data_IF_754188599753
#
_entry.id   IF_754188599753
#
_cell.length_a   1.000
_cell.length_b   1.000
_cell.length_c   1.000
_cell.angle_alpha   90.00
_cell.angle_beta   90.00
_cell.angle_gamma   90.00
#
_symmetry.space_group_name_H-M   'P 1'
#
loop_
_entity.id
_entity.type
_entity.pdbx_description
1 polymer ?
#
# COMPACT_ATOMS: atom_id res chain seq x y z
N UNK A 1 -4.93 10.25 19.09
CA UNK A 1 -5.88 9.08 17.49
C UNK A 1 -5.23 8.02 18.00
N UNK A 2 -6.45 7.15 17.93
CA UNK A 2 -5.87 5.52 18.49
C UNK A 2 -6.15 4.58 17.25
N UNK A 3 -4.76 3.90 16.88
CA UNK A 3 -4.58 3.19 15.65
C UNK A 3 -5.04 1.28 16.83
N UNK A 4 -5.92 0.84 16.08
CA UNK A 4 -6.02 -0.46 16.71
C UNK A 4 -5.88 -1.50 16.22
N UNK A 5 -4.66 -2.61 16.11
CA UNK A 5 -4.35 -3.35 15.53
C UNK A 5 -5.30 -4.62 16.16
N UNK A 6 -5.87 -5.58 15.32
CA UNK A 6 -6.65 -6.83 15.50
C UNK A 6 -6.04 -7.92 14.84
N UNK A 7 -6.12 -9.26 15.75
CA UNK A 7 -5.40 -10.59 15.10
C UNK A 7 -6.23 -11.27 14.62
N UNK A 8 -6.16 -12.55 13.57
CA UNK A 8 -7.16 -13.27 12.62
C UNK A 8 -8.29 -13.36 13.55
N UNK A 9 -7.96 -14.03 14.66
CA UNK A 9 -9.48 -15.03 15.43
C UNK A 9 -10.03 -13.29 16.79
N UNK A 10 -9.94 -12.39 16.43
CA UNK A 10 -10.70 -11.25 16.75
C UNK A 10 -12.25 -11.53 16.45
N UNK A 11 -13.18 -10.73 17.14
CA UNK A 11 -14.29 -10.82 16.30
C UNK A 11 -14.63 -9.82 16.77
N UNK A 12 -16.01 -9.72 16.08
CA UNK A 12 -16.64 -7.83 15.56
C UNK A 12 -16.75 -7.75 17.23
N UNK A 13 -17.18 -8.74 17.54
CA UNK A 13 -17.51 -7.94 19.48
C UNK A 13 -16.01 -7.01 20.14
N UNK A 14 -14.90 -7.79 19.65
CA UNK A 14 -13.74 -7.30 20.02
C UNK A 14 -13.01 -5.40 19.63
N UNK A 15 -13.95 -6.16 18.30
CA UNK A 15 -13.72 -4.86 17.69
C UNK A 15 -14.23 -3.30 17.86
N UNK A 16 -15.76 -3.63 18.28
CA UNK A 16 -16.51 -3.20 19.12
C UNK A 16 -16.25 -2.39 20.28
N UNK A 17 -15.75 -3.86 20.54
CA UNK A 17 -15.27 -3.07 22.57
C UNK A 17 -14.21 -2.01 22.95
N UNK A 18 -13.08 -2.44 21.72
CA UNK A 18 -11.66 -1.16 21.83
C UNK A 18 -12.32 -0.38 21.14
N UNK A 19 -13.45 -0.04 19.73
CA UNK A 19 -13.99 1.31 19.57
C UNK A 19 -14.56 2.08 21.13
N UNK A 20 -15.62 1.45 21.64
CA UNK A 20 -16.08 1.70 23.14
C UNK A 20 -15.39 1.85 24.05
N UNK A 21 -14.55 1.91 24.14
CA UNK A 21 -12.92 2.51 25.40
C UNK A 21 -12.21 2.77 24.25
N UNK A 22 -12.11 3.53 23.10
CA UNK A 22 -11.50 5.03 22.78
C UNK A 22 -11.94 6.33 23.14
N UNK A 23 -11.00 7.33 23.60
CA UNK A 23 -11.98 8.91 24.15
C UNK A 23 -11.44 9.57 22.79
N UNK A 24 -11.04 8.69 21.82
CA UNK A 24 -10.26 9.89 20.62
C UNK A 24 -11.20 9.69 19.31
N UNK A 25 -11.21 10.90 18.90
CA UNK A 25 -12.66 11.36 17.74
C UNK A 25 -11.72 10.43 16.80
N UNK A 26 -10.39 9.62 16.43
CA UNK A 26 -10.45 9.17 15.07
C UNK A 26 -9.86 7.99 15.95
N UNK A 27 -10.62 6.96 14.77
CA UNK A 27 -10.20 5.35 15.07
C UNK A 27 -9.80 4.84 13.97
N UNK A 28 -8.70 4.11 13.62
CA UNK A 28 -7.66 2.79 12.86
C UNK A 28 -7.92 2.07 13.43
N UNK A 29 -8.90 0.55 12.68
CA UNK A 29 -8.82 -0.44 12.73
C UNK A 29 -8.16 -1.10 11.03
N UNK A 30 -6.89 -1.57 12.01
CA UNK A 30 -5.57 -2.62 11.21
C UNK A 30 -6.25 -4.20 11.21
N UNK A 31 -6.47 -4.54 9.96
CA UNK A 31 -7.35 -6.10 9.96
C UNK A 31 -6.32 -7.11 9.25
N UNK A 32 -5.36 -7.90 9.37
CA UNK A 32 -4.67 -8.95 9.28
C UNK A 32 -5.44 -9.63 7.77
N UNK A 33 -5.08 -10.35 7.01
CA UNK A 33 -5.52 -11.11 5.78
C UNK A 33 -6.31 -12.62 6.68
N UNK A 34 -6.98 -12.40 6.32
CA UNK A 34 -7.93 -13.96 6.91
C UNK A 34 -8.62 -13.68 7.99
N UNK A 35 -9.02 -12.23 8.85
CA UNK A 35 -9.47 -12.00 9.75
C UNK A 35 -11.25 -12.09 9.73
N UNK A 36 -11.46 -12.41 10.81
CA UNK A 36 -12.98 -13.17 10.98
C UNK A 36 -13.79 -11.97 10.62
N UNK A 37 -13.69 -10.36 11.32
CA UNK A 37 -14.37 -9.49 11.08
C UNK A 37 -14.41 -9.22 9.51
N UNK A 38 -13.66 -9.43 8.88
CA UNK A 38 -13.20 -9.24 7.45
C UNK A 38 -14.53 -10.10 6.44
N UNK A 39 -14.89 -11.48 6.79
CA UNK A 39 -16.13 -12.00 6.45
C UNK A 39 -17.56 -11.49 5.90
N UNK A 40 -17.76 -10.65 6.49
CA UNK A 40 -19.26 -9.69 6.02
C UNK A 40 -19.28 -8.25 6.24
N UNK A 41 -19.59 -7.86 4.93
CA UNK A 41 -20.44 -6.55 4.84
C UNK A 41 -20.27 -5.89 6.18
N UNK A 42 -21.67 -6.76 6.50
CA UNK A 42 -22.72 -6.29 7.71
C UNK A 42 -21.74 -6.37 9.14
N UNK A 43 -20.51 -6.60 9.57
CA UNK A 43 -19.90 -6.52 10.50
C UNK A 43 -19.18 -4.94 10.27
N UNK A 44 -18.72 -4.41 8.60
CA UNK A 44 -18.31 -3.42 8.67
C UNK A 44 -19.29 -1.71 9.05
N UNK A 45 -20.60 -2.63 8.34
CA UNK A 45 -21.68 -1.40 8.71
C UNK A 45 -21.96 -1.62 10.40
N UNK A 46 -21.92 -2.47 10.96
CA UNK A 46 -22.34 -2.50 12.41
C UNK A 46 -21.02 -1.44 13.28
N UNK A 47 -19.73 -1.46 12.76
CA UNK A 47 -18.80 -0.70 12.82
C UNK A 47 -18.77 0.68 12.63
N UNK A 48 -19.34 0.88 11.45
CA UNK A 48 -19.56 2.57 10.91
C UNK A 48 -20.56 2.81 11.59
N UNK A 49 -21.74 2.17 11.70
CA UNK A 49 -22.34 2.60 12.86
C UNK A 49 -22.06 3.03 14.37
N UNK A 50 -21.64 2.23 14.72
CA UNK A 50 -21.16 2.47 16.44
C UNK A 50 -19.86 3.51 16.03
N UNK A 51 -19.65 3.84 15.72
CA UNK A 51 -18.51 5.36 14.97
C UNK A 51 -19.18 6.39 14.67
N UNK A 52 -20.16 6.10 14.12
CA UNK A 52 -21.18 7.35 13.84
C UNK A 52 -22.14 7.88 15.13
N UNK A 53 -22.80 6.50 16.09
CA UNK A 53 -23.70 7.03 17.55
C UNK A 53 -22.61 7.29 18.41
N UNK A 54 -21.36 7.58 18.19
CA UNK A 54 -19.94 7.60 18.63
C UNK A 54 -19.39 8.93 18.73
N UNK A 55 -19.95 9.58 17.79
CA UNK A 55 -18.97 10.69 16.66
C UNK A 55 -17.56 10.48 16.05
N UNK A 56 -16.89 9.12 16.37
CA UNK A 56 -15.58 8.96 16.41
C UNK A 56 -15.85 8.25 14.61
N UNK A 57 -14.80 9.04 13.85
CA UNK A 57 -14.25 8.81 12.48
C UNK A 57 -13.59 7.49 12.42
N UNK A 58 -14.11 6.12 11.97
CA UNK A 58 -13.73 5.13 12.06
C UNK A 58 -13.32 4.79 10.57
N UNK A 59 -12.08 4.43 10.33
CA UNK A 59 -11.53 4.02 8.97
C UNK A 59 -11.00 2.55 9.70
N UNK A 60 -10.62 1.57 7.91
CA UNK A 60 -10.22 0.08 8.23
C UNK A 60 -8.86 0.73 7.45
N UNK A 61 -7.65 -0.49 7.29
CA UNK A 61 -6.34 -0.48 6.93
C UNK A 61 -6.36 -2.18 6.82
N UNK A 62 -6.18 -2.46 5.54
CA UNK A 62 -5.52 -4.43 5.41
C UNK A 62 -5.29 -4.00 3.73
N UNK A 63 -4.06 -5.02 3.43
CA UNK A 63 -3.32 -5.42 2.59
C UNK A 63 -4.44 -6.11 1.32
N UNK A 64 -5.29 -7.04 1.73
CA UNK A 64 -6.41 -7.60 0.86
C UNK A 64 -7.50 -6.54 0.29
N UNK A 65 -7.42 -6.59 -1.35
CA UNK A 65 -8.36 -5.68 -1.71
C UNK A 65 -9.82 -6.32 -1.54
N UNK A 66 -9.76 -7.49 -1.75
CA UNK A 66 -11.48 -7.78 -1.44
C UNK A 66 -12.30 -7.24 -0.28
N UNK A 67 -11.28 -6.91 1.20
CA UNK A 67 -11.55 -6.79 2.45
C UNK A 67 -11.68 -5.25 2.33
N UNK A 68 -10.70 -4.31 1.70
CA UNK A 68 -11.44 -2.56 1.37
C UNK A 68 -12.33 -2.94 0.45
N UNK A 69 -12.82 -3.26 -0.37
CA UNK A 69 -13.94 -3.33 -1.17
C UNK A 69 -15.53 -3.83 -0.75
N UNK A 70 -15.64 -4.80 0.71
CA UNK A 70 -16.27 -5.13 1.38
C UNK A 70 -16.39 -3.93 2.83
N UNK A 71 -15.55 -2.93 2.80
CA UNK A 71 -15.57 -2.27 3.69
C UNK A 71 -16.20 -1.26 3.18
N UNK A 72 -15.95 -0.67 2.16
CA UNK A 72 -16.13 0.81 1.12
C UNK A 72 -17.75 0.34 0.78
N UNK A 73 -18.42 -0.63 0.46
CA UNK A 73 -19.91 -1.37 0.20
C UNK A 73 -20.72 -0.94 1.48
N UNK A 74 -19.81 -1.25 2.60
CA UNK A 74 -20.74 -1.04 3.55
C UNK A 74 -21.00 0.32 4.53
N UNK A 75 -19.89 1.12 3.46
CA UNK A 75 -20.00 2.93 3.82
C UNK A 75 -18.62 3.04 4.65
N UNK A 76 -17.82 2.35 4.92
CA UNK A 76 -16.40 2.48 5.88
C UNK A 76 -15.50 2.58 5.07
N UNK A 77 -14.69 4.16 5.11
CA UNK A 77 -13.08 4.37 4.87
C UNK A 77 -12.60 3.11 4.92
N UNK A 78 -11.60 2.22 3.40
CA UNK A 78 -10.62 1.44 3.64
C UNK A 78 -9.21 2.02 2.74
N UNK A 79 -8.52 1.22 3.54
CA UNK A 79 -6.70 2.17 2.80
C UNK A 79 -5.99 0.73 2.96
N UNK A 80 -4.98 0.84 2.24
CA UNK A 80 -4.24 -0.05 2.56
C UNK A 80 -2.83 -0.27 3.32
N UNK A 81 -2.34 0.36 3.61
CA UNK A 81 -1.23 1.15 4.56
C UNK A 81 -1.76 1.94 6.26
N UNK A 82 -1.69 2.42 7.00
CA UNK A 82 -1.73 2.71 8.04
C UNK A 82 -1.26 4.35 8.03
N UNK A 83 -0.34 4.58 7.11
CA UNK A 83 0.56 6.10 6.28
C UNK A 83 -0.59 6.74 5.66
N UNK A 84 -1.17 6.01 4.92
CA UNK A 84 -2.37 6.67 3.98
C UNK A 84 -3.95 6.97 4.78
N UNK A 85 -4.30 6.02 5.85
CA UNK A 85 -4.89 6.51 6.81
C UNK A 85 -5.09 7.36 7.62
N UNK A 86 -4.25 7.81 8.10
CA UNK A 86 -4.08 8.80 8.96
C UNK A 86 -4.57 10.35 8.24
N UNK A 87 -3.73 10.41 7.56
CA UNK A 87 -4.16 11.99 6.82
C UNK A 87 -5.30 11.69 6.02
N UNK A 88 -6.05 10.93 5.73
CA UNK A 88 -7.34 10.67 5.41
C UNK A 88 -8.43 11.05 6.10
N UNK A 89 -8.23 10.31 7.30
CA UNK A 89 -9.39 10.63 8.29
C UNK A 89 -8.97 11.50 9.10
N UNK A 90 -7.83 12.22 9.43
CA UNK A 90 -7.84 13.46 9.85
C UNK A 90 -8.49 14.84 8.35
N UNK A 91 -8.42 15.09 7.62
CA UNK A 91 -9.19 15.73 6.24
C UNK A 91 -10.58 15.59 6.69
N UNK A 92 -11.03 14.28 6.77
CA UNK A 92 -12.66 13.82 6.90
C UNK A 92 -13.05 14.28 8.03
N UNK A 93 -12.74 14.39 9.11
CA UNK A 93 -12.78 14.98 10.44
C UNK A 93 -13.18 16.73 10.20
N UNK A 94 -12.01 16.91 9.56
CA UNK A 94 -12.09 18.60 9.66
C UNK A 94 -13.57 19.01 8.59
N UNK A 95 -13.72 18.25 7.44
CA UNK A 95 -14.25 18.42 6.28
C UNK A 95 -15.77 18.14 6.83
N UNK A 96 -15.89 17.13 7.64
CA UNK A 96 -17.78 16.83 8.81
C UNK A 96 -17.56 17.87 9.53
N UNK A 97 -16.32 18.83 10.02
CA UNK A 97 -16.89 19.45 11.08
C UNK A 97 -17.46 20.97 10.13
N UNK A 98 -16.75 21.08 9.15
CA UNK A 98 -17.05 22.33 8.48
C UNK A 98 -18.43 21.84 7.39
N UNK A 99 -19.03 21.25 7.67
CA UNK A 99 -20.25 20.77 6.58
C UNK A 99 -21.17 20.99 7.80
N UNK A 100 -21.17 20.28 9.19
CA UNK A 100 -22.11 20.84 10.52
C UNK A 100 -21.99 21.79 10.74
N UNK A 101 -21.28 22.92 10.47
CA UNK A 101 -21.24 24.49 10.86
C UNK A 101 -22.06 24.91 10.03
N UNK A 102 -21.82 24.79 8.79
CA UNK A 102 -22.59 24.91 7.36
C UNK A 102 -23.96 25.12 7.85
N UNK A 103 -24.64 23.70 7.86
CA UNK A 103 -25.90 23.36 8.35
C UNK A 103 -26.40 23.72 9.32
N UNK A 104 -25.87 24.47 10.36
CA UNK A 104 -26.72 25.02 11.70
C UNK A 104 -26.88 26.89 11.27
N UNK A 105 -26.79 27.02 9.61
CA UNK A 105 -26.85 28.71 8.98
C UNK A 105 -27.67 28.46 7.88
N UNK A 106 -28.89 28.06 8.02
CA UNK A 106 -29.89 28.12 7.24
C UNK A 106 -30.90 27.68 7.60
N UNK A 107 -31.96 28.37 7.92
CA UNK A 107 -33.25 28.03 7.77
C UNK A 107 -34.25 28.61 7.52
N UNK A 108 -34.49 27.93 5.61
CA UNK A 108 -35.58 28.34 4.62
C UNK A 108 -35.69 27.37 3.47
N UNK A 109 -36.12 26.15 3.43
CA UNK A 109 -36.48 24.90 2.67
C UNK A 109 -37.91 24.41 2.76
N UNK A 110 -39.01 24.41 1.88
CA UNK A 110 -40.20 23.73 2.23
C UNK A 110 -39.45 21.96 2.09
N UNK A 111 -40.86 21.00 2.44
CA UNK A 111 -40.34 20.43 2.18
C UNK A 111 -41.62 19.62 0.97
N UNK A 112 -41.03 18.59 0.22
CA UNK A 112 -41.36 17.88 -0.83
C UNK A 112 -40.90 16.64 -1.24
N UNK A 113 -42.09 16.05 -1.42
CA UNK A 113 -42.00 14.74 -2.31
C UNK A 113 -41.19 13.57 -1.92
N UNK A 114 -41.52 12.48 -1.00
CA UNK A 114 -41.25 10.89 -1.41
C UNK A 114 -41.50 10.93 -2.44
N UNK A 115 -40.79 10.47 -3.68
CA UNK A 115 -41.21 9.98 -4.52
C UNK A 115 -39.85 8.88 -5.40
N UNK A 116 -40.04 7.56 -5.24
CA UNK A 116 -38.92 6.38 -5.36
C UNK A 116 -38.21 6.49 -6.57
N UNK A 117 -37.27 6.06 -6.85
CA UNK A 117 -36.90 5.94 -8.43
C UNK A 117 -36.97 4.57 -9.13
N UNK A 118 -37.55 4.66 -10.24
CA UNK A 118 -38.58 3.21 -11.05
C UNK A 118 -37.43 2.11 -11.31
N UNK A 119 -38.35 0.95 -11.50
CA UNK A 119 -37.98 -0.67 -11.55
C UNK A 119 -36.46 -1.16 -12.51
N UNK A 120 -35.60 -2.11 -11.80
CA UNK A 120 -34.75 -2.45 -12.52
C UNK A 120 -35.56 -3.74 -13.52
N UNK A 121 -34.95 -4.23 -14.94
CA UNK A 121 -35.64 -5.42 -15.27
C UNK A 121 -34.16 -5.50 -16.53
N UNK A 122 -33.46 -6.31 -16.32
CA UNK A 122 -32.91 -7.25 -17.66
C UNK A 122 -32.01 -8.87 -17.02
N UNK A 123 -32.34 -9.99 -17.73
CA UNK A 123 -32.32 -11.31 -17.29
C UNK A 123 -31.04 -11.90 -17.55
N UNK A 124 -30.55 -13.30 -17.08
CA UNK A 124 -29.44 -14.26 -17.18
C UNK A 124 -29.36 -14.45 -18.26
N UNK A 125 -27.69 -15.21 -18.21
CA UNK A 125 -27.58 -16.42 -18.74
C UNK A 125 -25.92 -15.91 -18.29
N UNK A 126 -25.74 -17.72 -18.15
CA UNK A 126 -25.50 -18.83 -18.28
C UNK A 126 -24.68 -19.77 -18.79
N UNK A 127 -24.29 -20.81 -17.70
CA UNK A 127 -23.23 -21.76 -17.26
C UNK A 127 -22.22 -21.88 -18.63
N UNK A 128 -20.96 -22.53 -18.52
CA UNK A 128 -20.66 -23.55 -18.49
C UNK A 128 -19.02 -23.93 -17.65
N UNK A 129 -18.52 -25.49 -18.01
CA UNK A 129 -17.92 -25.79 -16.41
C UNK A 129 -16.77 -27.01 -17.68
N UNK A 130 -15.84 -26.93 -17.49
CA UNK A 130 -14.94 -28.01 -18.16
C UNK A 130 -13.39 -27.23 -17.70
N UNK A 131 -12.51 -27.47 -16.73
CA UNK A 131 -12.02 -29.04 -16.24
C UNK A 131 -10.97 -29.44 -17.70
N UNK A 132 -9.87 -28.81 -17.00
CA UNK A 132 -8.45 -29.81 -17.25
C UNK A 132 -7.53 -29.55 -15.94
N UNK A 133 -7.54 -30.41 -15.19
CA UNK A 133 -6.80 -30.33 -13.89
C UNK A 133 -5.18 -30.37 -14.31
N UNK A 134 -4.13 -30.44 -13.20
CA UNK A 134 -2.59 -30.96 -12.56
C UNK A 134 -2.58 -31.03 -11.46
N UNK A 135 -1.87 -31.81 -11.30
CA UNK A 135 -2.04 -32.68 -9.94
C UNK A 135 -1.06 -31.98 -8.75
N UNK A 136 -1.56 -32.14 -7.84
CA UNK A 136 -1.28 -31.32 -6.27
C UNK A 136 -0.07 -32.23 -5.58
N UNK A 137 1.26 -33.03 -5.32
CA UNK A 137 2.04 -33.70 -5.03
C UNK A 137 1.83 -33.15 -3.53
N UNK A 138 1.27 -34.45 -2.85
CA UNK A 138 1.73 -34.33 -1.39
C UNK A 138 2.78 -34.77 -0.78
N UNK A 139 3.63 -34.05 -0.43
CA UNK A 139 4.52 -34.20 -0.05
C UNK A 139 4.58 -34.53 1.52
N UNK A 140 5.18 -36.02 2.27
CA UNK A 140 4.84 -35.88 3.96
C UNK A 140 6.46 -36.45 4.29
N UNK A 141 6.31 -35.32 5.79
CA UNK A 141 7.68 -35.61 6.09
C UNK A 141 7.77 -36.82 6.97
N UNK A 142 8.94 -37.90 6.61
CA UNK A 142 9.29 -38.94 7.24
C UNK A 142 10.15 -38.91 8.44
N UNK A 143 9.37 -39.67 9.68
CA UNK A 143 10.70 -39.62 11.11
C UNK A 143 11.50 -40.81 10.87
N UNK A 144 12.54 -40.43 11.46
CA UNK A 144 13.84 -41.66 11.69
C UNK A 144 15.30 -41.34 11.75
N UNK A 145 15.41 -40.65 12.78
CA UNK A 145 16.99 -40.92 13.50
C UNK A 145 17.33 -40.55 15.18
N UNK A 146 17.41 -41.22 16.07
CA UNK A 146 17.42 -40.61 17.42
C UNK A 146 18.81 -41.08 17.31
N UNK A 147 20.01 -40.62 18.15
CA UNK A 147 21.00 -40.98 19.38
C UNK A 147 20.75 -40.03 19.79
N UNK A 148 20.77 -40.49 21.53
CA UNK A 148 21.66 -39.44 22.63
C UNK A 148 22.32 -39.78 23.37
N UNK A 149 23.50 -39.06 24.24
CA UNK A 149 24.46 -39.30 24.94
C UNK A 149 24.33 -38.98 26.18
N UNK A 150 24.42 -39.78 27.61
CA UNK A 150 24.36 -38.68 28.96
C UNK A 150 25.58 -39.48 29.56
N UNK A 151 25.60 -39.05 30.31
CA UNK A 151 26.87 -39.18 31.39
C UNK A 151 27.30 -40.15 32.58
N UNK A 152 28.25 -40.87 32.69
CA UNK A 152 28.67 -41.50 33.39
C UNK A 152 30.27 -41.56 33.50
N UNK A 153 31.37 -41.09 34.27
CA UNK A 153 31.03 -41.18 35.97
C UNK A 153 32.24 -42.69 36.57
N UNK A 154 33.67 -42.35 36.56
CA UNK A 154 34.58 -43.16 37.66
C UNK A 154 34.45 -44.47 37.86
N UNK A 155 35.55 -44.89 38.27
CA UNK A 155 35.91 -45.80 39.70
C UNK A 155 36.40 -47.38 39.16
N UNK A 156 36.64 -48.27 39.84
CA UNK A 156 38.18 -48.12 40.25
C UNK A 156 38.31 -49.78 40.71
N UNK A 157 39.98 -50.18 40.44
CA UNK A 157 40.16 -51.34 41.42
C UNK A 157 40.40 -52.72 40.88
N UNK A 158 41.42 -53.19 41.13
CA UNK A 158 42.52 -54.68 41.86
C UNK A 158 41.60 -55.71 41.55
N UNK A 159 43.21 -56.80 41.61
CA UNK A 159 43.24 -57.83 41.44
C UNK A 159 43.71 -58.95 40.29
N UNK A 160 44.42 -59.85 39.66
CA UNK A 160 45.36 -60.42 40.44
C UNK A 160 44.71 -62.09 41.25
N UNK A 161 45.32 -63.40 41.03
CA UNK A 161 46.56 -63.92 40.47
C UNK A 161 46.70 -65.16 39.65
N UNK A 162 48.51 -65.64 39.54
CA UNK A 162 48.30 -67.00 39.22
C UNK A 162 48.56 -67.31 37.68
N UNK A 163 48.94 -68.37 37.07
CA UNK A 163 50.25 -69.17 37.46
C UNK A 163 50.67 -70.20 36.35
N UNK A 164 51.29 -71.42 36.29
CA UNK A 164 52.74 -71.93 37.09
C UNK A 164 53.37 -72.88 36.02
N UNK A 165 54.27 -73.17 36.15
CA UNK A 165 55.50 -74.48 35.83
C UNK A 165 57.11 -74.00 35.45
N UNK A 166 57.69 -74.47 36.05
CA UNK A 166 58.45 -75.93 36.65
C UNK A 166 59.04 -76.82 35.57
N UNK A 167 59.95 -76.94 35.25
CA UNK A 167 61.11 -77.13 36.16
C UNK A 167 62.33 -77.57 35.55
N UNK A 168 63.76 -77.74 35.75
CA UNK A 168 64.40 -78.79 36.42
C UNK A 168 65.90 -78.90 37.15
N UNK A 169 66.29 -78.95 38.13
CA UNK A 169 67.19 -79.40 39.01
C UNK A 169 69.19 -79.63 38.73
N UNK A 170 69.86 -79.89 39.43
CA UNK A 170 71.13 -79.22 39.27
C UNK A 170 72.32 -80.44 39.36
N UNK A 171 73.84 -80.47 39.21
CA UNK A 171 74.76 -81.17 40.12
C UNK A 171 76.22 -79.78 40.46
N UNK A 172 76.71 -80.87 41.17
CA UNK A 172 77.81 -80.59 42.50
C UNK A 172 78.90 -81.22 42.66
N UNK A 173 80.61 -80.59 42.57
CA UNK A 173 81.75 -81.09 43.48
C UNK A 173 82.49 -80.10 43.51
N UNK A 174 83.02 -79.99 44.51
CA UNK A 174 83.94 -81.15 46.15
C UNK A 174 85.22 -81.31 45.19
N UNK A 175 86.46 -81.09 45.68
CA UNK A 175 86.63 -81.02 47.11
C UNK A 175 88.06 -80.10 47.40
N UNK A 176 87.87 -79.73 48.63
CA UNK A 176 88.76 -79.54 49.77
C UNK A 176 90.61 -80.12 49.50
N UNK A 177 91.61 -78.94 50.73
CA UNK A 177 91.67 -79.56 51.82
C UNK A 177 92.74 -78.27 52.03
N UNK A 178 92.69 -78.27 53.91
CA UNK A 178 93.48 -77.28 54.70
C UNK A 178 95.10 -78.64 54.94
N UNK A 179 95.81 -77.81 55.74
CA UNK A 179 95.76 -77.22 57.21
C UNK A 179 96.53 -76.10 57.85
N UNK A 180 96.15 -75.20 58.23
CA UNK A 180 96.75 -75.23 60.06
C UNK A 180 98.24 -74.57 60.60
N UNK A 181 97.99 -73.38 60.89
CA UNK A 181 99.38 -73.01 62.04
C UNK A 181 100.15 -71.91 61.83
N UNK A 182 100.72 -70.95 63.07
CA UNK A 182 99.85 -70.82 64.19
C UNK A 182 100.98 -69.29 64.55
N UNK A 183 99.98 -68.42 65.64
CA UNK A 183 100.55 -67.81 66.15
C UNK A 183 101.24 -66.15 65.65
N UNK A 184 100.78 -65.40 66.54
CA UNK A 184 100.69 -63.72 65.90
C UNK A 184 101.48 -62.66 66.52
N UNK A 185 101.64 -61.52 65.87
CA UNK A 185 101.79 -60.21 66.64
C UNK A 185 101.45 -58.89 65.83
N UNK A 186 100.34 -57.88 66.36
CA UNK A 186 100.68 -56.86 66.66
C UNK A 186 100.88 -55.54 65.38
N UNK A 187 99.56 -55.10 65.09
CA UNK A 187 99.48 -53.26 65.15
C UNK A 187 100.22 -52.86 64.44
N UNK A 188 100.02 -53.03 62.98
CA UNK A 188 100.77 -51.50 62.15
C UNK A 188 99.70 -50.63 61.65
N UNK A 189 100.40 -49.26 61.52
CA UNK A 189 99.04 -47.96 61.07
C UNK A 189 99.98 -47.31 59.69
N UNK A 190 98.11 -47.12 59.07
CA UNK A 190 98.84 -46.44 57.78
C UNK A 190 97.78 -46.62 57.23
N UNK A 191 96.97 -47.32 56.11
CA UNK A 191 96.38 -47.30 55.16
C UNK A 191 94.89 -46.58 55.40
N UNK A 192 94.43 -46.89 56.70
CA UNK A 192 92.85 -46.30 56.62
C UNK A 192 92.91 -45.08 56.24
N UNK A 193 94.05 -43.89 56.57
CA UNK A 193 93.78 -42.59 56.95
C UNK A 193 93.75 -42.25 55.38
N UNK A 194 94.48 -42.89 54.41
CA UNK A 194 93.81 -42.54 52.68
C UNK A 194 92.44 -43.10 52.57
N UNK A 195 92.29 -44.25 52.61
CA UNK A 195 90.55 -44.36 52.53
C UNK A 195 89.73 -43.46 52.95
N UNK A 196 89.53 -42.79 54.29
CA UNK A 196 89.15 -41.78 55.07
C UNK A 196 89.23 -40.78 53.93
N UNK A 197 90.18 -39.98 53.63
CA UNK A 197 90.55 -39.18 52.78
C UNK A 197 89.66 -39.21 51.59
N UNK A 198 89.93 -40.54 50.62
CA UNK A 198 89.01 -41.08 49.38
C UNK A 198 87.65 -40.58 49.44
N UNK A 199 87.20 -41.34 50.55
CA UNK A 199 85.41 -40.84 51.11
C UNK A 199 85.21 -39.87 51.10
N UNK A 200 86.19 -38.54 51.67
CA UNK A 200 86.08 -37.21 52.37
C UNK A 200 85.60 -37.17 50.93
N UNK A 201 87.02 -36.72 49.88
CA UNK A 201 86.90 -36.56 48.54
C UNK A 201 86.05 -36.90 47.68
N UNK A 202 85.33 -38.17 47.33
CA UNK A 202 83.97 -38.59 46.93
C UNK A 202 83.05 -38.06 47.79
N UNK A 203 82.72 -37.49 48.76
CA UNK A 203 81.15 -36.96 49.36
C UNK A 203 81.27 -35.71 48.67
N UNK A 204 82.76 -35.49 48.75
CA UNK A 204 82.86 -33.72 48.04
C UNK A 204 82.41 -33.76 46.79
N UNK A 205 82.95 -34.18 46.03
CA UNK A 205 82.48 -34.68 44.23
C UNK A 205 81.21 -35.04 44.20
N UNK A 206 80.68 -35.76 45.12
CA UNK A 206 79.10 -36.31 44.67
C UNK A 206 78.77 -35.10 45.45
N UNK A 207 79.05 -34.61 46.50
CA UNK A 207 78.03 -33.15 47.11
C UNK A 207 78.46 -32.05 45.72
N UNK A 208 79.20 -32.00 45.55
CA UNK A 208 79.18 -30.95 44.30
C UNK A 208 78.67 -31.08 43.41
N UNK A 209 78.62 -32.60 42.49
CA UNK A 209 77.70 -32.81 41.37
C UNK A 209 75.92 -32.80 42.02
N UNK A 210 75.66 -33.39 43.26
CA UNK A 210 74.57 -33.43 43.46
C UNK A 210 73.75 -31.58 43.42
N UNK A 211 74.72 -30.67 44.46
CA UNK A 211 74.82 -29.50 44.17
C UNK A 211 74.13 -28.61 42.88
N UNK A 212 75.36 -29.12 42.00
CA UNK A 212 75.17 -28.55 40.40
C UNK A 212 74.37 -28.99 39.74
N UNK A 213 73.65 -30.14 40.04
CA UNK A 213 72.66 -30.71 39.32
C UNK A 213 71.09 -30.13 40.40
N UNK A 214 71.21 -29.68 41.28
CA UNK A 214 70.19 -28.57 42.13
C UNK A 214 70.03 -27.38 41.77
N UNK A 215 71.23 -26.84 41.38
CA UNK A 215 71.27 -25.48 40.60
C UNK A 215 71.44 -25.48 39.61
N UNK A 216 70.93 -26.67 38.47
CA UNK A 216 71.22 -26.69 37.46
C UNK A 216 69.74 -25.73 36.94
N UNK A 217 70.06 -24.66 35.98
CA UNK A 217 69.17 -23.79 35.07
C UNK A 217 68.19 -24.28 34.74
N UNK A 218 66.82 -24.96 34.81
CA UNK A 218 65.64 -24.96 33.89
C UNK A 218 65.35 -23.55 33.21
N UNK A 219 65.77 -23.56 31.76
CA UNK A 219 64.96 -21.81 31.09
C UNK A 219 63.68 -22.87 30.72
N UNK A 220 62.58 -21.99 31.19
CA UNK A 220 61.05 -22.40 30.60
C UNK A 220 61.11 -21.05 29.86
N UNK A 221 61.19 -21.29 28.43
CA UNK A 221 60.71 -20.34 27.06
C UNK A 221 59.56 -20.33 27.23
N UNK A 222 58.21 -19.27 27.91
CA UNK A 222 57.19 -19.02 27.90
C UNK A 222 57.04 -18.40 26.27
N UNK A 223 56.39 -18.91 24.92
CA UNK A 223 56.29 -18.30 24.03
C UNK A 223 54.51 -17.88 24.25
N UNK A 224 54.15 -16.69 24.59
CA UNK A 224 53.01 -15.86 24.77
C UNK A 224 52.43 -15.17 23.22
N UNK A 225 52.09 -15.87 22.32
CA UNK A 225 51.42 -15.03 21.33
C UNK A 225 50.52 -13.81 21.25
N UNK A 226 51.23 -12.50 20.56
CA UNK A 226 50.40 -11.70 20.63
C UNK A 226 49.22 -11.75 18.66
N UNK A 227 48.34 -11.84 19.78
CA UNK A 227 47.29 -11.36 18.40
C UNK A 227 46.96 -10.24 18.80
N UNK A 228 47.41 -9.33 17.66
CA UNK A 228 47.33 -7.87 17.02
C UNK A 228 45.67 -8.52 16.40
N UNK A 229 44.75 -7.70 16.43
CA UNK A 229 43.82 -7.76 15.35
C UNK A 229 44.15 -6.84 14.06
N UNK A 230 44.11 -7.35 13.09
CA UNK A 230 43.87 -6.46 12.02
C UNK A 230 42.94 -5.47 12.18
N UNK A 231 43.20 -3.71 11.59
CA UNK A 231 42.46 -3.08 11.37
C UNK A 231 40.89 -2.98 10.70
N UNK A 232 39.91 -2.37 10.61
CA UNK A 232 38.71 -2.81 9.92
C UNK A 232 39.28 -2.99 8.49
N UNK A 233 38.73 -4.14 8.01
CA UNK A 233 39.35 -4.45 6.46
C UNK A 233 38.47 -3.55 5.28
N UNK A 234 38.77 -2.55 5.31
CA UNK A 234 37.75 -1.70 4.03
C UNK A 234 37.89 -2.23 3.09
N UNK A 235 37.17 -3.30 2.29
CA UNK A 235 37.04 -3.91 1.03
C UNK A 235 35.97 -3.26 0.26
N UNK A 236 36.61 -2.25 -0.20
CA UNK A 236 34.98 -1.71 -1.43
C UNK A 236 34.69 -2.94 -2.63
N UNK A 237 33.43 -3.07 -2.16
CA UNK A 237 32.47 -3.86 -2.63
C UNK A 237 31.24 -2.82 -3.63
N UNK A 238 31.68 -3.57 -4.95
CA UNK A 238 30.59 -2.50 -5.81
C UNK A 238 29.43 -3.77 -6.45
N UNK A 239 28.50 -3.28 -5.98
CA UNK A 239 26.75 -3.19 -5.84
C UNK A 239 26.21 -3.43 -7.58
N UNK A 240 25.91 -4.40 -8.64
CA UNK A 240 25.59 -4.31 -9.50
C UNK A 240 24.43 -4.85 -10.24
N UNK A 241 23.17 -4.25 -10.74
CA UNK A 241 22.07 -5.03 -10.94
C UNK A 241 22.48 -5.53 -12.03
N UNK A 242 23.35 -5.38 -13.12
CA UNK A 242 23.34 -6.29 -14.07
C UNK A 242 24.07 -7.67 -13.82
N UNK A 243 24.21 -8.12 -12.62
CA UNK A 243 25.17 -8.77 -12.38
C UNK A 243 24.61 -9.88 -11.46
N UNK A 244 24.23 -11.09 -12.63
CA UNK A 244 23.34 -12.50 -11.17
C UNK A 244 24.26 -13.27 -10.55
N UNK A 245 25.39 -13.58 -10.63
CA UNK A 245 26.51 -13.78 -9.38
C UNK A 245 27.49 -13.18 -9.21
N UNK A 246 27.55 -13.46 -7.55
CA UNK A 246 29.11 -12.51 -7.12
C UNK A 246 30.14 -12.99 -7.90
N UNK A 247 31.12 -12.32 -8.19
CA UNK A 247 32.63 -11.73 -8.67
C UNK A 247 33.26 -11.78 -7.35
N UNK A 248 34.15 -12.73 -6.64
CA UNK A 248 35.28 -12.47 -6.14
C UNK A 248 36.35 -11.61 -6.15
N UNK A 249 36.72 -11.88 -7.28
CA UNK A 249 38.07 -11.08 -8.24
C UNK A 249 37.96 -9.80 -8.10
N UNK A 250 36.80 -9.56 -9.30
CA UNK A 250 36.48 -8.21 -9.48
C UNK A 250 35.53 -7.71 -8.37
N UNK A 251 35.36 -7.91 -6.40
CA UNK A 251 34.73 -7.20 -5.74
C UNK A 251 33.08 -6.76 -6.37
N UNK A 252 32.63 -7.34 -6.81
CA UNK A 252 31.21 -7.32 -7.85
C UNK A 252 29.81 -8.33 -6.86
N UNK A 253 28.86 -7.50 -6.08
CA UNK A 253 28.02 -8.32 -5.72
C UNK A 253 26.53 -8.33 -6.68
N UNK A 254 25.72 -8.97 -6.88
CA UNK A 254 24.43 -8.60 -7.20
C UNK A 254 23.87 -7.48 -6.37
N UNK A 255 22.90 -6.91 -6.92
CA UNK A 255 22.31 -5.46 -6.63
C UNK A 255 20.77 -5.89 -7.22
N UNK A 256 20.05 -5.80 -6.42
CA UNK A 256 18.01 -5.48 -6.70
C UNK A 256 17.88 -3.83 -6.95
N UNK A 257 17.33 -3.66 -7.81
CA UNK A 257 16.68 -2.19 -8.07
C UNK A 257 15.64 -1.86 -7.65
N UNK A 258 15.48 -1.33 -6.39
CA UNK A 258 14.27 -1.04 -6.29
C UNK A 258 13.37 0.47 -6.73
N UNK A 259 12.71 0.40 -7.69
CA UNK A 259 12.16 1.82 -7.67
C UNK A 259 11.40 2.26 -6.95
N UNK A 260 11.18 3.52 -6.53
CA UNK A 260 10.14 4.03 -5.52
C UNK A 260 9.53 4.73 -6.21
N UNK A 261 8.06 4.94 -6.60
CA UNK A 261 6.95 5.23 -6.65
C UNK A 261 7.23 6.69 -6.64
N UNK A 262 7.83 7.62 -7.10
CA UNK A 262 6.85 9.41 -6.65
C UNK A 262 6.17 9.68 -7.81
N UNK A 263 5.01 10.47 -6.53
CA UNK A 263 3.78 10.98 -7.49
C UNK A 263 3.98 12.67 -6.91
N UNK A 264 4.31 13.61 -7.74
CA UNK A 264 3.15 14.68 -7.26
C UNK A 264 2.25 15.48 -8.23
N UNK A 265 1.86 16.61 -7.23
CA UNK A 265 0.51 16.75 -7.47
C UNK A 265 0.27 18.13 -6.94
N UNK A 266 -0.16 18.94 -8.15
CA UNK A 266 -0.57 20.43 -7.92
C UNK A 266 -1.73 21.17 -9.02
N UNK A 267 -2.14 22.34 -8.57
CA UNK A 267 -3.36 23.20 -9.14
C UNK A 267 -3.09 24.02 -10.07
N UNK A 268 -3.30 23.66 -11.32
CA UNK A 268 -2.57 24.99 -12.27
C UNK A 268 -4.28 25.76 -13.04
N UNK A 269 -4.36 27.05 -13.42
CA UNK A 269 -5.38 27.92 -13.65
C UNK A 269 -5.77 27.65 -14.90
N UNK A 270 -6.58 26.99 -15.53
CA UNK A 270 -7.08 26.92 -16.38
C UNK A 270 -7.43 27.86 -17.76
N UNK A 271 -6.55 28.34 -18.70
CA UNK A 271 -6.84 29.80 -19.08
C UNK A 271 -7.41 29.72 -20.91
N UNK A 272 -7.54 28.93 -21.19
CA UNK A 272 -9.04 28.51 -22.10
C UNK A 272 -10.61 28.86 -21.66
N UNK A 273 -11.38 29.61 -22.60
CA UNK A 273 -12.40 29.40 -22.36
C UNK A 273 -14.00 28.95 -23.72
N UNK A 274 -14.39 28.31 -22.93
CA UNK A 274 -15.65 27.64 -24.10
C UNK A 274 -16.90 28.52 -23.91
N UNK A 275 -17.15 28.63 -25.00
CA UNK A 275 -18.85 29.67 -24.82
C UNK A 275 -19.91 28.79 -25.77
N UNK A 276 -20.64 28.80 -24.42
CA UNK A 276 -21.92 27.80 -24.87
C UNK A 276 -23.31 28.80 -24.99
N UNK A 277 -23.79 28.60 -26.60
CA UNK A 277 -24.73 29.57 -26.72
C UNK A 277 -25.82 28.90 -26.98
N UNK A 278 -27.25 29.24 -26.49
CA UNK A 278 -28.73 28.45 -26.64
C UNK A 278 -29.08 29.69 -27.63
N UNK A 279 -29.89 29.42 -28.24
CA UNK A 279 -30.84 29.82 -29.02
C UNK A 279 -32.21 30.14 -28.36
N UNK A 280 -32.87 31.40 -28.07
CA UNK A 280 -34.23 31.57 -28.06
C UNK A 280 -35.03 30.91 -29.29
N UNK A 281 -36.56 30.47 -28.48
CA UNK A 281 -37.69 29.96 -28.93
C UNK A 281 -38.53 30.89 -28.41
N UNK A 282 -39.70 30.38 -28.72
CA UNK A 282 -41.05 31.23 -28.86
C UNK A 282 -42.14 30.70 -29.97
N UNK A 283 -43.76 31.07 -29.66
CA UNK A 283 -44.68 31.07 -30.57
C UNK A 283 -44.79 32.59 -31.01
N UNK A 284 -45.12 32.71 -32.67
CA UNK A 284 -45.92 33.62 -32.63
C UNK A 284 -47.57 33.45 -33.30
N UNK A 285 -48.40 34.17 -33.47
CA UNK A 285 -49.63 34.66 -33.77
C UNK A 285 -49.40 35.03 -35.27
N UNK A 286 -49.50 34.80 -36.68
CA UNK A 286 -50.06 35.05 -37.63
C UNK A 286 -51.22 35.18 -37.41
N UNK A 287 -52.04 36.89 -38.77
CA UNK A 287 -53.69 37.30 -38.35
C UNK A 287 -53.34 37.86 -39.58
N UNK A 288 -54.23 36.79 -40.44
CA UNK A 288 -54.69 37.56 -41.90
C UNK A 288 -56.01 38.21 -41.94
N UNK A 289 -56.08 39.44 -42.82
CA UNK A 289 -57.27 39.98 -43.38
C UNK A 289 -56.98 40.14 -44.78
N UNK A 290 -57.13 38.77 -45.19
CA UNK A 290 -56.85 38.16 -46.81
C UNK A 290 -58.07 37.64 -47.15
N UNK A 291 -59.55 37.66 -47.60
CA UNK A 291 -60.92 37.05 -47.49
C UNK A 291 -61.02 36.48 -49.12
N UNK A 292 -59.24 36.86 -50.12
CA UNK A 292 -59.69 35.95 -51.31
C UNK A 292 -58.75 34.83 -51.11
N UNK A 293 -57.89 34.21 -50.20
CA UNK A 293 -57.34 33.01 -50.11
C UNK A 293 -57.04 32.69 -49.05
N UNK A 294 -56.46 31.29 -48.57
CA UNK A 294 -55.41 31.17 -47.49
C UNK A 294 -54.23 31.19 -47.67
N UNK A 295 -53.16 31.48 -46.85
CA UNK A 295 -52.02 32.15 -47.14
C UNK A 295 -51.01 30.52 -46.10
N UNK A 296 -50.58 30.37 -46.99
CA UNK A 296 -49.01 29.10 -45.96
C UNK A 296 -48.49 29.92 -46.30
N UNK A 297 -47.97 29.89 -44.91
CA UNK A 297 -46.69 29.96 -43.78
C UNK A 297 -45.47 29.07 -43.67
N UNK A 298 -44.55 28.61 -45.06
CA UNK A 298 -43.59 27.72 -45.08
C UNK A 298 -42.52 27.90 -43.52
N UNK A 299 -42.19 26.49 -43.51
CA UNK A 299 -41.30 26.36 -42.16
C UNK A 299 -39.94 27.77 -42.56
N UNK A 300 -38.91 27.62 -41.91
CA UNK A 300 -38.12 28.82 -42.85
C UNK A 300 -38.04 30.40 -42.87
N UNK A 301 -39.01 30.58 -42.59
CA UNK A 301 -40.22 31.84 -42.62
C UNK A 301 -39.51 32.86 -42.05
N UNK A 302 -38.52 33.84 -42.48
CA UNK A 302 -37.83 34.95 -41.96
C UNK A 302 -38.55 35.75 -40.90
N UNK A 303 -38.92 35.85 -40.28
CA UNK A 303 -39.31 36.94 -39.04
C UNK A 303 -38.44 38.23 -38.33
N UNK A 304 -38.70 39.29 -38.18
CA UNK A 304 -37.37 40.18 -37.59
C UNK A 304 -38.50 41.12 -36.77
N UNK A 305 -37.55 41.83 -35.64
CA UNK A 305 -38.43 42.57 -34.57
C UNK A 305 -37.86 43.97 -34.66
N UNK A 306 -38.68 44.48 -34.28
CA UNK A 306 -38.12 46.25 -33.79
C UNK A 306 -36.64 46.61 -33.53
N UNK A 307 -36.11 45.51 -32.44
CA UNK A 307 -35.03 45.32 -31.98
C UNK A 307 -33.74 44.95 -32.61
N UNK A 308 -34.59 44.44 -33.78
CA UNK A 308 -33.23 44.13 -35.07
C UNK A 308 -33.02 42.06 -34.80
N UNK A 309 -33.55 41.67 -33.82
CA UNK A 309 -33.51 40.43 -33.81
C UNK A 309 -34.10 39.34 -35.04
N UNK A 310 -33.42 38.42 -35.34
CA UNK A 310 -33.96 37.35 -36.32
C UNK A 310 -34.31 36.19 -36.26
N UNK A 311 -35.65 35.34 -36.70
CA UNK A 311 -36.26 34.46 -36.02
C UNK A 311 -36.45 33.60 -37.46
N UNK A 312 -36.52 32.41 -37.35
CA UNK A 312 -37.55 31.53 -38.51
C UNK A 312 -38.23 30.49 -37.75
N UNK A 313 -39.63 30.69 -38.32
CA UNK A 313 -40.54 29.52 -38.25
C UNK A 313 -39.92 27.87 -38.42
N UNK A 314 -40.26 27.45 -36.75
CA UNK A 314 -39.63 25.81 -37.29
C UNK A 314 -40.82 24.85 -37.29
N UNK A 315 -41.87 25.22 -37.98
CA UNK A 315 -42.92 24.66 -38.48
C UNK A 315 -43.45 25.01 -39.84
N UNK A 316 -43.99 24.28 -40.42
CA UNK A 316 -45.31 25.39 -41.81
C UNK A 316 -46.41 25.32 -41.08
N UNK A 317 -46.97 26.28 -41.67
CA UNK A 317 -48.63 26.88 -40.96
C UNK A 317 -49.61 27.33 -42.00
N UNK A 318 -50.76 26.90 -42.23
CA UNK A 318 -51.59 27.50 -43.79
C UNK A 318 -52.88 28.58 -42.82
N UNK A 319 -52.65 29.64 -42.71
CA UNK A 319 -53.57 30.67 -42.11
C UNK A 319 -54.76 30.36 -43.33
N UNK A 320 -56.01 30.30 -42.71
CA UNK A 320 -57.20 30.10 -43.02
C UNK A 320 -57.51 31.38 -43.74
N UNK A 321 -58.43 31.73 -44.99
CA UNK A 321 -59.18 32.78 -45.34
C UNK A 321 -59.62 33.46 -44.28
N UNK A 322 -59.80 35.17 -43.95
CA UNK A 322 -60.67 36.14 -43.29
C UNK A 322 -62.18 35.89 -43.75
N UNK A 323 -62.98 36.07 -43.42
CA UNK A 323 -64.40 36.62 -43.75
C UNK A 323 -65.08 37.28 -42.66
N UNK A 324 -65.72 38.22 -44.01
CA UNK A 324 -66.61 39.60 -43.18
C UNK A 324 -67.36 39.30 -42.50
N UNK A 325 -68.15 38.01 -42.12
CA UNK A 325 -68.68 37.78 -40.94
C UNK A 325 -68.04 36.90 -39.40
N UNK A 326 -66.74 36.23 -39.60
CA UNK A 326 -65.97 36.47 -38.70
C UNK A 326 -64.95 37.15 -38.42
N UNK A 327 -64.64 38.16 -38.98
CA UNK A 327 -63.19 38.57 -39.17
C UNK A 327 -62.23 37.97 -39.50
N UNK A 328 -60.91 38.72 -39.24
CA UNK A 328 -59.47 38.03 -39.49
C UNK A 328 -58.93 36.89 -38.64
N UNK A 329 -58.72 35.88 -39.68
CA UNK A 329 -58.31 34.65 -39.40
C UNK A 329 -57.02 34.61 -38.48
N UNK A 330 -56.51 33.19 -37.47
CA UNK A 330 -55.43 33.31 -37.11
C UNK A 330 -54.92 32.29 -36.93
N UNK A 331 -53.48 32.04 -37.08
CA UNK A 331 -52.65 30.75 -36.77
C UNK A 331 -51.42 30.97 -36.17
N UNK A 332 -50.93 30.24 -35.21
CA UNK A 332 -49.69 30.13 -34.29
C UNK A 332 -48.57 29.27 -34.56
N UNK A 333 -47.70 29.63 -34.66
CA UNK A 333 -46.58 28.65 -35.33
C UNK A 333 -45.30 28.79 -33.97
N UNK A 334 -44.59 27.96 -34.18
CA UNK A 334 -42.97 28.02 -33.37
C UNK A 334 -42.06 28.58 -33.98
N UNK A 335 -41.27 29.43 -33.21
CA UNK A 335 -40.36 30.04 -33.72
C UNK A 335 -38.53 29.79 -33.13
N UNK A 336 -37.72 30.03 -33.70
CA UNK A 336 -36.77 30.21 -33.65
C UNK A 336 -35.50 30.92 -33.56
N UNK A 337 -34.58 31.49 -32.73
CA UNK A 337 -33.49 32.82 -33.28
C UNK A 337 -32.72 32.01 -34.21
N UNK A 338 -32.20 33.29 -34.82
CA UNK A 338 -31.25 32.72 -36.18
C UNK A 338 -29.64 32.81 -35.33
N UNK A 339 -30.04 33.89 -34.66
CA UNK A 339 -28.34 34.28 -33.94
C UNK A 339 -28.56 33.33 -32.27
N UNK A 340 -27.18 32.45 -32.04
CA UNK A 340 -27.59 32.15 -30.64
C UNK A 340 -27.30 33.37 -29.39
N UNK A 341 -28.00 33.07 -28.08
CA UNK A 341 -27.51 33.56 -27.16
C UNK A 341 -29.08 34.37 -26.76
N UNK A 342 -28.15 35.34 -25.59
CA UNK A 342 -29.35 35.89 -24.71
C UNK A 342 -30.35 37.28 -25.66
N UNK A 343 -30.00 37.55 -26.96
CA UNK A 343 -30.24 39.07 -28.25
C UNK A 343 -31.40 38.23 -28.59
N UNK A 344 -32.08 36.99 -28.62
CA UNK A 344 -33.06 36.55 -29.00
C UNK A 344 -33.98 36.65 -28.33
N UNK A 345 -33.76 37.11 -26.72
CA UNK A 345 -35.18 37.11 -25.97
C UNK A 345 -35.94 38.30 -26.01
N UNK A 346 -37.15 38.43 -26.77
CA UNK A 346 -37.47 39.92 -27.13
C UNK A 346 -39.03 40.00 -26.67
N UNK A 347 -39.34 40.90 -25.71
CA UNK A 347 -40.58 41.19 -24.80
C UNK A 347 -41.91 40.93 -26.32
N UNK A 348 -42.90 40.60 -25.45
CA UNK A 348 -44.15 40.19 -25.94
C UNK A 348 -44.63 41.63 -27.37
N UNK A 349 -45.38 41.28 -28.19
CA UNK A 349 -45.74 42.17 -29.49
C UNK A 349 -44.24 42.95 -30.00
N UNK A 350 -43.15 42.16 -29.97
CA UNK A 350 -41.61 42.95 -30.96
C UNK A 350 -41.48 42.32 -31.91
N UNK A 351 -42.06 41.00 -32.09
CA UNK A 351 -41.94 39.94 -33.76
C UNK A 351 -42.86 40.82 -34.87
N UNK A 352 -42.72 41.59 -35.67
CA UNK A 352 -43.56 41.94 -36.54
C UNK A 352 -43.02 42.32 -37.71
N UNK A 353 -41.81 42.01 -38.45
CA UNK A 353 -41.42 42.21 -39.51
C UNK A 353 -41.77 40.83 -40.20
N UNK A 354 -42.11 40.75 -41.37
CA UNK A 354 -42.28 39.88 -41.79
C UNK A 354 -42.06 40.00 -43.44
N UNK A 355 -41.19 39.22 -44.26
CA UNK A 355 -41.38 39.05 -45.76
C UNK A 355 -42.52 40.05 -46.47
N UNK A 356 -41.64 40.80 -47.67
CA UNK A 356 -42.82 41.60 -48.22
C UNK A 356 -43.51 40.74 -49.27
N UNK A 357 -42.99 39.67 -49.36
CA UNK A 357 -44.75 38.71 -50.27
C UNK A 357 -45.76 37.87 -49.51
N UNK A 358 -45.59 38.19 -48.12
CA UNK A 358 -46.08 37.45 -46.86
C UNK A 358 -47.29 38.76 -46.09
N UNK A 359 -46.66 39.92 -46.13
CA UNK A 359 -46.94 41.03 -45.82
C UNK A 359 -47.91 41.83 -47.09
N UNK A 360 -47.58 41.57 -48.67
CA UNK A 360 -48.84 41.95 -49.33
C UNK A 360 -49.86 40.71 -49.33
N UNK A 361 -49.95 40.27 -49.01
CA UNK A 361 -51.24 39.04 -48.40
C UNK A 361 -52.29 39.34 -47.55
N UNK A 362 -51.92 40.61 -47.34
CA UNK A 362 -52.38 41.28 -45.86
C UNK A 362 -52.22 40.40 -44.89
N UNK A 363 -51.28 39.98 -44.01
CA UNK A 363 -50.89 39.17 -42.95
C UNK A 363 -50.12 40.04 -42.15
N UNK A 364 -50.43 39.86 -40.64
CA UNK A 364 -49.28 40.50 -39.69
C UNK A 364 -48.76 39.15 -39.09
N UNK A 365 -47.80 39.55 -37.85
CA UNK A 365 -47.41 38.81 -37.11
C UNK A 365 -47.23 39.49 -35.42
N UNK A 366 -47.17 39.18 -35.15
CA UNK A 366 -46.77 39.14 -33.70
C UNK A 366 -46.75 38.25 -32.36
N UNK A 367 -45.40 38.45 -31.51
CA UNK A 367 -45.13 37.10 -30.57
C UNK A 367 -46.18 37.62 -29.35
N UNK A 368 -47.65 36.92 -28.82
CA UNK A 368 -48.02 36.98 -28.08
C UNK A 368 -47.45 36.99 -26.29
N UNK A 369 -46.54 36.05 -26.72
CA UNK A 369 -45.90 36.10 -25.41
C UNK A 369 -43.87 36.27 -25.81
N UNK A 370 -43.37 36.86 -24.80
CA UNK A 370 -42.08 36.95 -24.56
C UNK A 370 -41.21 35.50 -25.26
N UNK A 371 -40.66 36.02 -26.13
CA UNK A 371 -39.95 34.58 -26.58
C UNK A 371 -38.34 34.63 -25.79
N UNK A 372 -37.98 33.24 -25.18
CA UNK A 372 -36.92 33.12 -23.74
C UNK A 372 -36.08 31.72 -24.64
N UNK A 373 -35.38 31.34 -23.34
CA UNK A 373 -34.15 30.25 -23.75
C UNK A 373 -32.73 30.88 -24.16
N UNK A 374 -33.05 31.96 -24.86
CA UNK A 374 -31.31 32.68 -25.40
C UNK A 374 -30.54 32.81 -24.26
N UNK A 375 -29.59 31.96 -24.15
CA UNK A 375 -28.37 32.22 -22.97
C UNK A 375 -27.27 32.17 -23.73
N UNK A 376 -26.29 32.73 -23.33
CA UNK A 376 -24.54 32.66 -23.65
C UNK A 376 -23.98 32.38 -21.96
N UNK A 377 -23.51 31.10 -21.86
CA UNK A 377 -22.81 30.58 -21.02
C UNK A 377 -21.17 30.53 -21.37
N UNK A 378 -20.42 30.72 -20.09
CA UNK A 378 -18.48 30.50 -20.60
C UNK A 378 -18.11 29.93 -19.94
N UNK A 379 -17.60 28.85 -19.82
CA UNK A 379 -17.02 27.91 -18.91
C UNK A 379 -15.41 27.89 -19.38
N UNK A 380 -14.67 27.90 -18.21
CA UNK A 380 -13.06 27.69 -18.08
C UNK A 380 -12.96 26.08 -18.85
N UNK A 381 -12.45 25.99 -19.73
CA UNK A 381 -11.62 24.67 -20.53
C UNK A 381 -9.97 24.58 -20.16
N UNK A 382 -9.41 23.59 -20.34
CA UNK A 382 -7.67 23.25 -20.14
C UNK A 382 -7.81 23.26 -21.32
N UNK A 383 -6.63 23.95 -21.87
CA UNK A 383 -6.02 23.69 -22.96
C UNK A 383 -4.48 23.28 -23.31
N UNK A 384 -4.40 22.93 -24.09
CA UNK A 384 -3.43 21.85 -24.14
C UNK A 384 -1.92 22.65 -23.82
N UNK A 385 -1.80 24.28 -24.25
CA UNK A 385 -1.14 24.96 -23.84
C UNK A 385 -0.81 24.62 -21.59
N UNK A 386 -1.74 24.82 -21.48
CA UNK A 386 -2.18 24.84 -19.56
C UNK A 386 -1.54 23.25 -19.29
N UNK A 387 -2.01 22.33 -20.35
CA UNK A 387 -1.54 21.00 -19.08
C UNK A 387 0.07 20.90 -19.89
N UNK A 388 0.46 21.19 -21.18
CA UNK A 388 1.93 21.08 -21.46
C UNK A 388 2.71 22.03 -20.24
N UNK A 389 2.46 22.73 -19.92
CA UNK A 389 2.70 24.15 -18.81
C UNK A 389 2.17 23.03 -17.34
N UNK A 390 1.42 22.87 -17.26
CA UNK A 390 1.66 21.75 -15.77
C UNK A 390 2.35 20.74 -15.69
N UNK A 391 2.78 20.34 -16.76
CA UNK A 391 3.54 18.93 -16.68
C UNK A 391 5.20 19.55 -17.00
N UNK A 392 5.42 20.54 -17.56
CA UNK A 392 7.01 21.13 -17.14
C UNK A 392 6.99 21.72 -16.19
N UNK A 393 5.89 22.01 -15.27
CA UNK A 393 5.84 22.65 -13.54
C UNK A 393 6.12 21.71 -12.74
N UNK A 394 5.30 20.57 -12.88
CA UNK A 394 5.42 19.36 -12.42
C UNK A 394 6.64 18.42 -12.26
N UNK A 395 7.38 18.21 -13.77
CA UNK A 395 8.34 17.67 -14.00
C UNK A 395 9.93 18.61 -13.16
N UNK A 396 9.58 19.65 -12.80
CA UNK A 396 11.04 20.73 -12.19
C UNK A 396 10.38 20.49 -10.71
N UNK A 397 9.32 19.70 -10.04
CA UNK A 397 10.02 19.43 -8.78
C UNK A 397 10.33 18.20 -8.53
N UNK A 398 10.50 16.85 -9.43
CA UNK A 398 10.76 15.72 -8.74
C UNK A 398 12.56 15.56 -9.69
#
# INVERSE_FOLDING_TARGET
MTVCYLDADDEITDAVARLRTTSDRHFILVLPAGSRVATSRINFRLLAREGQERKVVVGMVSGESGVRSLAISAGMPAYATVEEAEPALAQRAEGQAEEQAGHAASPDSPPYGDEPPPFASAGPAGASARDTGLAATRIVPRSGASVGVVRGRAETRDAVPMGRGHDTEPRADRWDREPAGARPRRRGRGITGWLVRLAVLAALVGGGLYAAYLYLPNVSISLTPMTRTAGPLTVEVTADPAVAVADPEAAVVPAERIDVPLSATDRFPATGSEISQVRASGAVRFTSENTLFEVPIPEGTRLTTSTGAAFETTQGVTIPQASFQSGPSTAEAAIRAIEPGPAGNVEAATVTGLPGPITAQLVRVTNPQPTSGGRREETRVVTRADYDAAVVALGAIM
#
